data_IF_083233607367
#
_entry.id   IF_083233607367
#
_cell.length_a   1.000
_cell.length_b   1.000
_cell.length_c   1.000
_cell.angle_alpha   90.00
_cell.angle_beta   90.00
_cell.angle_gamma   90.00
#
_symmetry.space_group_name_H-M   'P 1'
#
loop_
_entity.id
_entity.type
_entity.pdbx_description
1 polymer ?
#
# COMPACT_ATOMS: atom_id res chain seq x y z
N UNK A 1 1.45 12.36 31.81
CA UNK A 1 1.05 13.36 32.35
C UNK A 1 -0.28 12.77 33.14
N UNK A 2 -0.61 12.09 34.50
CA UNK A 2 -2.17 11.80 34.87
C UNK A 2 -2.81 12.77 34.99
N UNK A 3 -3.78 13.32 34.95
CA UNK A 3 -5.07 14.29 34.85
C UNK A 3 -5.88 13.05 36.94
N UNK A 4 -5.46 13.98 38.00
CA UNK A 4 -6.45 13.94 38.83
C UNK A 4 -7.48 14.66 38.94
N UNK A 5 -8.25 13.89 39.30
CA UNK A 5 -9.80 14.40 39.01
C UNK A 5 -10.21 15.11 41.03
N UNK A 6 -10.16 16.45 41.42
CA UNK A 6 -10.61 15.93 42.71
C UNK A 6 -11.84 16.78 43.11
N UNK A 7 -12.89 16.54 41.77
CA UNK A 7 -13.91 16.47 42.16
C UNK A 7 -15.15 15.46 42.31
N UNK A 8 -16.18 15.56 43.35
CA UNK A 8 -16.97 13.93 42.99
C UNK A 8 -17.94 13.43 41.75
N UNK A 9 -17.51 13.14 40.87
CA UNK A 9 -18.54 12.93 39.28
C UNK A 9 -19.76 11.91 40.51
N UNK A 10 -20.83 13.03 39.98
CA UNK A 10 -22.20 12.58 39.91
C UNK A 10 -22.95 12.16 38.94
N UNK A 11 -22.25 12.48 37.91
CA UNK A 11 -22.51 12.04 36.56
C UNK A 11 -22.18 10.78 35.81
N UNK A 12 -22.07 10.12 34.78
CA UNK A 12 -21.23 9.45 33.88
C UNK A 12 -22.34 8.97 32.91
N UNK A 13 -21.71 8.75 31.76
CA UNK A 13 -22.23 8.71 30.54
C UNK A 13 -21.41 7.47 29.92
N UNK A 14 -21.95 6.36 29.80
CA UNK A 14 -21.12 5.37 29.19
C UNK A 14 -21.39 5.27 27.72
N UNK A 15 -20.18 5.88 26.77
CA UNK A 15 -19.83 6.34 25.03
C UNK A 15 -20.58 4.76 24.56
N UNK A 16 -21.71 4.48 24.08
CA UNK A 16 -22.19 3.55 23.32
C UNK A 16 -21.33 3.53 22.46
N UNK A 17 -21.46 2.54 21.64
CA UNK A 17 -20.33 2.18 20.48
C UNK A 17 -20.79 3.26 19.55
N UNK A 18 -21.96 3.09 19.33
CA UNK A 18 -22.35 3.74 17.53
C UNK A 18 -22.19 5.33 17.45
N UNK A 19 -21.58 5.91 19.05
CA UNK A 19 -21.42 7.34 19.22
C UNK A 19 -19.90 7.65 18.50
N UNK A 20 -19.51 6.72 18.40
CA UNK A 20 -17.70 7.33 17.90
C UNK A 20 -17.94 6.65 15.97
N UNK A 21 -18.42 7.67 15.79
CA UNK A 21 -18.51 7.77 13.82
C UNK A 21 -16.72 8.34 14.17
N UNK A 22 -16.18 7.15 13.62
CA UNK A 22 -14.55 6.86 13.22
C UNK A 22 -14.13 8.68 12.30
N UNK A 23 -13.88 9.66 13.05
CA UNK A 23 -12.95 10.68 13.03
C UNK A 23 -11.94 9.92 11.90
N UNK A 24 -12.79 9.85 10.52
CA UNK A 24 -11.98 9.80 9.36
C UNK A 24 -10.51 10.90 9.95
N UNK A 25 -9.62 10.29 10.04
CA UNK A 25 -7.91 11.10 10.22
C UNK A 25 -7.88 10.95 8.77
N UNK A 26 -7.82 12.44 8.67
CA UNK A 26 -7.27 13.22 7.15
C UNK A 26 -6.39 12.28 6.56
N UNK A 27 -6.74 11.13 5.60
CA UNK A 27 -6.19 10.28 4.85
C UNK A 27 -4.83 11.26 4.06
N UNK A 28 -3.67 11.52 4.48
CA UNK A 28 -3.00 12.68 4.14
C UNK A 28 -2.33 11.15 2.76
N UNK A 29 -2.80 12.15 1.62
CA UNK A 29 -2.45 11.25 0.46
C UNK A 29 -1.13 12.29 0.21
N UNK A 30 -0.02 11.54 0.04
CA UNK A 30 1.55 11.90 -0.51
C UNK A 30 1.87 12.42 -2.14
N UNK A 31 0.50 12.01 -2.64
CA UNK A 31 0.75 12.27 -3.69
C UNK A 31 -0.71 11.73 -4.26
N UNK A 32 -1.25 12.72 -5.49
CA UNK A 32 -2.42 12.43 -6.52
C UNK A 32 -2.65 11.27 -6.83
N UNK A 33 -4.14 10.60 -6.64
CA UNK A 33 -4.00 9.54 -7.22
C UNK A 33 -3.56 9.38 -8.62
N UNK A 34 -2.76 8.44 -9.06
CA UNK A 34 -2.84 8.17 -10.19
C UNK A 34 -3.18 7.28 -11.13
N UNK A 35 -4.20 7.67 -12.37
CA UNK A 35 -4.54 7.02 -13.15
C UNK A 35 -3.76 6.48 -13.87
N UNK A 36 -4.20 5.00 -14.33
CA UNK A 36 -3.67 3.94 -15.29
C UNK A 36 -3.32 4.45 -16.68
N UNK A 37 -2.86 4.36 -17.14
CA UNK A 37 -2.57 4.63 -18.35
C UNK A 37 -1.79 3.64 -19.63
N UNK A 38 -3.00 3.59 -20.45
CA UNK A 38 -3.00 2.43 -21.17
C UNK A 38 -1.66 1.47 -21.79
N UNK A 39 -0.99 2.53 -21.63
CA UNK A 39 0.53 1.47 -21.82
C UNK A 39 1.32 2.09 -20.49
N UNK A 40 2.44 1.45 -20.25
CA UNK A 40 2.88 1.85 -19.05
C UNK A 40 4.32 1.37 -19.59
N UNK A 41 5.50 1.90 -19.24
CA UNK A 41 6.43 1.65 -19.71
C UNK A 41 7.30 0.77 -18.41
N UNK A 42 8.12 -0.60 -18.49
CA UNK A 42 8.66 -1.52 -17.75
C UNK A 42 9.77 -1.94 -17.94
N UNK A 43 10.67 -1.95 -16.70
CA UNK A 43 11.77 -2.36 -16.85
C UNK A 43 11.60 -3.51 -15.29
N UNK A 44 12.71 -4.79 -16.38
CA UNK A 44 12.45 -5.80 -15.55
C UNK A 44 14.20 -6.34 -15.01
N UNK A 45 13.64 -6.47 -13.43
CA UNK A 45 15.71 -6.90 -12.94
C UNK A 45 15.51 -8.40 -12.72
N UNK A 46 16.56 -9.09 -13.11
CA UNK A 46 16.97 -10.24 -12.47
C UNK A 46 17.84 -10.20 -11.58
N UNK A 47 17.07 -10.41 -10.41
CA UNK A 47 17.83 -10.75 -8.94
C UNK A 47 18.52 -11.94 -8.64
N UNK A 48 19.60 -11.71 -7.88
CA UNK A 48 20.12 -13.39 -7.81
C UNK A 48 20.60 -13.50 -6.28
N UNK A 49 20.06 -13.64 -5.11
CA UNK A 49 20.97 -13.56 -3.79
C UNK A 49 21.78 -15.01 -4.05
N UNK A 50 22.59 -15.03 -3.37
CA UNK A 50 24.00 -16.17 -2.69
C UNK A 50 23.28 -17.37 -2.64
N UNK A 51 22.21 -17.27 -1.66
CA UNK A 51 21.37 -18.56 -0.80
C UNK A 51 20.29 -18.48 -1.67
N UNK A 52 20.42 -18.12 -2.71
CA UNK A 52 18.73 -18.90 -3.18
C UNK A 52 18.96 -19.60 -4.68
N UNK A 53 18.42 -20.65 -4.72
CA UNK A 53 18.64 -21.69 -5.91
C UNK A 53 17.58 -20.86 -7.05
N UNK A 54 17.12 -20.07 -6.88
CA UNK A 54 15.73 -19.60 -8.40
C UNK A 54 16.57 -18.22 -8.10
N UNK A 55 16.29 -17.42 -9.07
CA UNK A 55 16.35 -15.71 -9.54
C UNK A 55 14.80 -15.65 -9.32
N UNK A 56 14.52 -14.21 -8.67
CA UNK A 56 13.87 -13.48 -8.84
C UNK A 56 13.51 -12.45 -9.88
N UNK A 57 12.24 -12.24 -10.17
CA UNK A 57 12.56 -11.21 -11.77
C UNK A 57 11.30 -10.22 -10.91
N UNK A 58 11.82 -8.78 -11.28
CA UNK A 58 11.09 -7.76 -10.52
C UNK A 58 10.74 -6.78 -11.61
N UNK A 59 9.62 -6.38 -12.10
CA UNK A 59 9.33 -5.56 -13.44
C UNK A 59 8.75 -4.65 -12.59
N UNK A 60 9.42 -3.46 -12.63
CA UNK A 60 8.45 -2.07 -12.25
C UNK A 60 8.42 -1.37 -13.70
N UNK A 61 6.50 -0.91 -13.46
CA UNK A 61 6.14 -0.40 -14.44
C UNK A 61 5.64 0.85 -14.07
N UNK A 62 5.94 2.18 -15.01
CA UNK A 62 6.15 3.14 -14.31
C UNK A 62 5.45 4.07 -15.21
N UNK A 63 4.72 4.80 -14.56
CA UNK A 63 3.89 6.30 -15.22
C UNK A 63 4.64 7.73 -15.78
N UNK A 64 4.43 8.45 -16.41
CA UNK A 64 4.99 9.44 -17.00
C UNK A 64 4.32 10.59 -16.01
N UNK A 65 4.51 10.89 -14.76
CA UNK A 65 3.68 12.30 -14.42
C UNK A 65 4.15 13.64 -15.12
N UNK A 66 3.23 14.85 -15.30
CA UNK A 66 3.59 15.79 -15.95
C UNK A 66 4.05 15.92 -17.82
N UNK A 67 3.73 14.85 -18.49
CA UNK A 67 4.59 14.89 -19.28
C UNK A 67 4.17 15.60 -20.73
N UNK A 68 5.90 16.04 -20.94
CA UNK A 68 5.62 17.52 -21.64
C UNK A 68 5.82 19.04 -20.78
N UNK A 69 5.96 19.04 -19.57
CA UNK A 69 6.16 20.19 -19.04
C UNK A 69 7.26 19.75 -18.19
N UNK A 70 7.87 21.15 -17.69
CA UNK A 70 9.02 21.18 -16.36
C UNK A 70 9.42 20.24 -15.75
N UNK A 71 8.44 19.92 -15.02
CA UNK A 71 8.51 18.80 -13.90
C UNK A 71 8.26 17.41 -14.33
N UNK A 72 8.46 17.13 -15.65
CA UNK A 72 8.12 15.90 -15.94
C UNK A 72 8.75 14.97 -15.01
N UNK A 73 8.41 13.41 -14.47
CA UNK A 73 9.28 12.37 -13.32
C UNK A 73 8.23 11.46 -14.09
N UNK A 74 9.07 10.35 -13.90
CA UNK A 74 8.72 9.04 -13.55
C UNK A 74 8.30 8.52 -12.10
N UNK A 75 6.74 7.76 -12.28
CA UNK A 75 6.67 7.37 -10.94
C UNK A 75 6.19 5.75 -10.61
N UNK A 76 6.78 5.19 -10.05
CA UNK A 76 6.51 3.54 -10.32
C UNK A 76 4.62 3.33 -9.97
N UNK A 77 4.04 3.02 -11.23
CA UNK A 77 2.44 2.48 -11.00
C UNK A 77 1.96 1.45 -10.18
N UNK A 78 3.04 -0.38 -10.85
CA UNK A 78 3.01 -1.39 -10.54
C UNK A 78 4.43 -2.10 -10.62
N UNK A 79 4.41 -3.26 -9.44
CA UNK A 79 5.36 -3.95 -9.43
C UNK A 79 4.39 -5.51 -9.41
N UNK A 80 5.49 -6.61 -10.72
CA UNK A 80 5.60 -7.39 -10.73
C UNK A 80 6.73 -8.42 -10.14
N UNK A 81 6.30 -9.67 -9.20
CA UNK A 81 7.84 -10.14 -8.88
C UNK A 81 7.28 -11.59 -9.26
N UNK A 82 8.01 -12.12 -9.98
CA UNK A 82 7.98 -13.75 -10.14
C UNK A 82 9.41 -14.08 -10.32
N UNK A 83 9.05 -15.63 -9.69
CA UNK A 83 10.49 -16.37 -9.12
C UNK A 83 9.51 -18.27 -9.79
N UNK A 84 10.70 -18.82 -9.62
CA UNK A 84 10.78 -20.14 -9.78
C UNK A 84 10.55 -21.07 -8.37
N UNK A 85 10.71 -20.28 -7.02
CA UNK A 85 10.70 -20.96 -5.69
C UNK A 85 9.13 -21.01 -5.34
N UNK A 86 9.03 -22.07 -5.25
CA UNK A 86 7.44 -22.23 -4.84
C UNK A 86 7.12 -22.37 -3.38
N UNK A 87 8.44 -22.25 -2.64
CA UNK A 87 8.34 -22.47 -1.18
C UNK A 87 7.57 -20.67 -0.55
N UNK A 88 8.36 -19.58 -1.21
CA UNK A 88 7.98 -18.31 -0.75
C UNK A 88 6.22 -17.93 -2.10
N UNK A 89 5.81 -18.78 -2.16
CA UNK A 89 5.26 -18.38 -3.66
C UNK A 89 3.74 -17.38 -3.41
N UNK A 90 3.62 -18.06 -2.16
CA UNK A 90 2.22 -17.15 -1.75
C UNK A 90 2.68 -15.49 -0.82
N UNK A 91 3.58 -15.67 -0.75
CA UNK A 91 4.13 -14.83 -0.16
C UNK A 91 4.71 -13.36 -1.01
N UNK A 92 4.73 -13.90 -2.29
CA UNK A 92 5.57 -13.38 -3.43
C UNK A 92 4.53 -12.67 -4.01
N UNK A 93 3.62 -13.29 -4.64
CA UNK A 93 2.55 -13.09 -4.97
C UNK A 93 1.12 -11.77 -3.99
N UNK A 94 1.09 -12.05 -2.64
CA UNK A 94 0.70 -11.13 -1.60
C UNK A 94 1.33 -9.88 -1.68
N UNK A 95 2.88 -10.04 -2.19
CA UNK A 95 3.65 -8.75 -1.78
C UNK A 95 3.40 -7.92 -3.24
N UNK A 96 3.70 -8.73 -4.06
CA UNK A 96 3.17 -8.04 -6.28
C UNK A 96 1.46 -7.37 -5.91
N UNK A 97 0.73 -8.01 -4.91
CA UNK A 97 -0.58 -7.03 -5.19
C UNK A 97 -0.45 -5.80 -4.42
N UNK A 98 0.12 -5.90 -2.68
CA UNK A 98 0.51 -4.82 -2.05
C UNK A 98 0.93 -3.72 -2.66
N UNK A 99 2.16 -3.81 -2.99
CA UNK A 99 3.01 -2.86 -3.70
C UNK A 99 2.28 -2.17 -4.26
N UNK A 100 1.83 -2.85 -5.67
CA UNK A 100 1.44 -2.12 -6.72
C UNK A 100 -0.20 -1.56 -6.01
N UNK A 101 -1.03 -2.18 -5.31
CA UNK A 101 -1.93 -1.18 -4.81
C UNK A 101 -1.34 0.26 -3.88
N UNK A 102 -0.36 -0.22 -3.34
CA UNK A 102 -0.29 0.88 -2.64
C UNK A 102 0.30 2.38 -4.01
N UNK A 103 0.92 1.82 -4.58
CA UNK A 103 1.18 2.97 -6.00
C UNK A 103 0.48 3.45 -6.62
N UNK A 104 -0.48 2.54 -7.01
CA UNK A 104 -2.06 3.32 -7.59
C UNK A 104 -2.14 4.28 -6.65
N UNK A 105 -2.64 3.97 -5.25
CA UNK A 105 -3.15 4.56 -3.93
C UNK A 105 -2.71 5.79 -3.85
N UNK A 106 -1.43 6.50 -4.20
CA UNK A 106 -0.81 7.40 -3.93
C UNK A 106 -0.19 7.28 -2.10
N UNK A 107 0.34 6.12 -2.26
CA UNK A 107 0.32 6.10 -0.55
C UNK A 107 -0.40 5.72 0.34
N UNK A 108 -1.89 5.82 0.07
CA UNK A 108 -2.57 5.33 1.20
C UNK A 108 -2.48 4.02 1.59
N UNK A 109 -1.96 4.11 3.11
CA UNK A 109 -2.08 2.88 3.78
C UNK A 109 -3.35 1.82 4.00
N UNK A 110 -3.94 2.42 4.16
CA UNK A 110 -5.51 2.20 4.68
C UNK A 110 -6.11 1.44 3.96
N UNK A 111 -6.60 1.10 2.50
CA UNK A 111 -6.93 -0.04 1.92
C UNK A 111 -5.81 -1.50 2.01
N UNK A 112 -4.74 -1.23 2.60
CA UNK A 112 -3.46 -2.79 2.74
C UNK A 112 -4.63 -4.03 3.68
N UNK A 113 -5.73 -3.47 4.76
CA UNK A 113 -6.21 -4.41 5.17
C UNK A 113 -7.28 -5.25 4.47
N UNK A 114 -8.03 -4.67 3.38
CA UNK A 114 -8.91 -5.01 2.56
C UNK A 114 -7.93 -6.07 1.56
N UNK A 115 -7.05 -5.36 0.80
CA UNK A 115 -6.09 -6.42 -0.27
C UNK A 115 -5.30 -7.50 0.78
N UNK A 116 -5.29 -7.61 2.01
CA UNK A 116 -4.46 -8.60 2.71
C UNK A 116 -6.02 -9.64 3.11
N UNK A 117 -6.98 -9.26 3.12
CA UNK A 117 -8.15 -10.18 3.47
C UNK A 117 -8.27 -10.92 2.40
N UNK A 118 -8.27 -10.29 0.64
CA UNK A 118 -8.58 -11.11 -0.54
C UNK A 118 -7.33 -12.20 -0.64
N UNK A 119 -6.45 -12.36 0.23
CA UNK A 119 -5.35 -12.86 -0.50
C UNK A 119 -5.10 -14.01 0.54
N UNK A 120 -5.91 -13.87 1.93
CA UNK A 120 -6.28 -14.89 2.62
C UNK A 120 -7.37 -15.84 2.58
N UNK A 121 -8.41 -15.36 1.91
CA UNK A 121 -10.00 -16.15 1.74
C UNK A 121 -10.15 -15.83 0.08
N UNK A 122 -9.72 -15.88 -0.99
CA UNK A 122 -9.70 -15.47 -2.48
C UNK A 122 -11.43 -15.39 -2.98
#
# INVERSE_FOLDING_TARGET
MAKKIAKKITGYEVVKPDAVQPQAGTVEHLAPLLTRDEVLEGMTYKVKTPNSEHAMYITINDVIVNKGQPDEHRRPFEIFINSKNMEHFMWIVALTRVISAIFRKGGDVTFLVEELKAVFDP
#
